data_IF_626415255808
#
_entry.id   IF_626415255808
#
_cell.length_a   1.000
_cell.length_b   1.000
_cell.length_c   1.000
_cell.angle_alpha   90.00
_cell.angle_beta   90.00
_cell.angle_gamma   90.00
#
_symmetry.space_group_name_H-M   'P 1'
#
loop_
_entity.id
_entity.type
_entity.pdbx_description
1 polymer ?
#
# COMPACT_ATOMS: atom_id res chain seq x y z
N UNK A 1 15.76 -19.21 9.97
CA UNK A 1 15.28 -19.85 11.06
C UNK A 1 13.98 -20.25 11.11
N UNK A 2 13.64 -21.35 11.41
CA UNK A 2 11.87 -20.95 11.96
C UNK A 2 11.21 -20.90 12.91
N UNK A 3 10.47 -19.91 13.32
CA UNK A 3 10.58 -19.76 14.54
C UNK A 3 8.96 -20.84 14.96
N UNK A 4 8.91 -21.17 15.94
CA UNK A 4 7.91 -22.02 16.68
C UNK A 4 7.11 -21.65 17.92
N UNK A 5 5.63 -20.98 16.84
CA UNK A 5 4.79 -20.62 18.26
C UNK A 5 5.10 -20.55 19.41
N UNK A 6 5.72 -22.19 20.28
CA UNK A 6 5.74 -21.73 21.75
C UNK A 6 6.55 -21.08 22.47
N UNK A 7 8.02 -20.76 21.28
CA UNK A 7 9.31 -20.12 21.95
C UNK A 7 8.88 -18.37 21.47
N UNK A 8 7.76 -17.81 20.74
CA UNK A 8 7.23 -16.73 20.64
C UNK A 8 6.37 -16.71 21.79
N UNK A 9 5.10 -17.49 21.99
CA UNK A 9 4.45 -17.16 23.58
C UNK A 9 4.93 -17.05 24.95
N UNK A 10 6.65 -17.70 25.02
CA UNK A 10 7.14 -17.53 25.80
C UNK A 10 7.74 -16.09 25.57
N UNK A 11 8.42 -15.87 24.79
CA UNK A 11 9.14 -14.41 25.04
C UNK A 11 8.01 -13.08 24.96
N UNK A 12 6.98 -13.37 24.67
CA UNK A 12 5.69 -12.59 24.81
C UNK A 12 5.36 -12.37 26.53
N UNK A 13 5.28 -13.72 27.41
CA UNK A 13 4.97 -14.04 28.41
C UNK A 13 6.01 -13.31 29.11
N UNK A 14 7.78 -13.13 28.49
CA UNK A 14 8.59 -12.79 29.42
C UNK A 14 8.88 -11.17 29.22
N UNK A 15 7.87 -10.87 28.07
CA UNK A 15 8.36 -9.60 27.57
C UNK A 15 7.19 -8.46 27.58
N UNK A 16 6.53 -7.77 29.37
CA UNK A 16 5.08 -7.23 29.23
C UNK A 16 5.24 -5.79 28.57
N UNK A 17 6.11 -5.11 28.43
CA UNK A 17 6.63 -4.29 27.65
C UNK A 17 6.82 -3.93 26.26
N UNK A 18 6.86 -5.28 25.50
CA UNK A 18 6.79 -5.47 23.75
C UNK A 18 5.03 -4.50 23.38
N UNK A 19 5.84 -3.93 22.66
CA UNK A 19 4.26 -3.21 21.91
C UNK A 19 4.74 -3.24 20.06
N UNK A 20 5.42 -3.82 20.16
CA UNK A 20 6.17 -3.80 18.58
C UNK A 20 6.15 -5.51 18.10
N UNK A 21 5.43 -6.42 16.84
CA UNK A 21 5.95 -7.55 16.41
C UNK A 21 6.00 -7.14 15.04
N UNK A 22 6.82 -7.79 13.95
CA UNK A 22 7.47 -7.66 12.64
C UNK A 22 7.39 -8.72 12.74
N UNK A 23 7.37 -9.70 11.15
CA UNK A 23 7.15 -10.88 11.00
C UNK A 23 7.03 -11.22 9.14
N UNK A 24 8.47 -11.02 8.78
CA UNK A 24 8.71 -11.25 7.56
C UNK A 24 8.50 -13.13 6.93
N UNK A 25 8.47 -13.51 6.11
CA UNK A 25 8.36 -14.72 5.68
C UNK A 25 8.21 -15.99 6.71
N UNK A 26 7.33 -16.40 7.66
CA UNK A 26 7.25 -17.01 8.58
C UNK A 26 6.90 -18.23 7.65
N UNK A 27 7.76 -19.16 7.86
CA UNK A 27 7.67 -20.69 6.86
C UNK A 27 6.33 -21.41 7.54
N UNK A 28 5.88 -22.00 6.70
CA UNK A 28 4.09 -22.84 6.95
C UNK A 28 3.92 -23.63 8.76
N UNK A 29 4.61 -23.42 9.77
CA UNK A 29 4.67 -23.31 10.95
C UNK A 29 3.02 -21.90 11.36
N UNK A 30 3.01 -21.36 10.88
CA UNK A 30 2.07 -19.91 11.31
C UNK A 30 0.90 -19.99 10.59
N UNK A 31 0.08 -21.02 11.08
CA UNK A 31 -1.04 -20.80 10.66
C UNK A 31 -2.09 -19.29 11.30
N UNK A 32 -3.51 -19.05 11.15
CA UNK A 32 -3.98 -18.27 11.24
C UNK A 32 -4.46 -18.23 13.05
N UNK A 33 -5.09 -19.68 13.45
CA UNK A 33 -4.99 -19.79 14.75
C UNK A 33 -3.63 -19.20 15.45
N UNK A 34 -2.57 -19.86 15.52
CA UNK A 34 -1.22 -19.77 16.48
C UNK A 34 -1.04 -18.40 16.03
N UNK A 35 -0.76 -17.57 14.92
CA UNK A 35 -1.13 -16.25 14.95
C UNK A 35 -1.89 -15.44 15.80
N UNK A 36 -3.22 -15.78 15.86
CA UNK A 36 -3.97 -15.30 16.48
C UNK A 36 -3.71 -14.89 17.76
N UNK A 37 -3.69 -16.61 18.26
CA UNK A 37 -2.74 -16.64 19.99
C UNK A 37 -2.38 -15.72 20.23
N UNK A 38 -0.99 -16.07 19.27
CA UNK A 38 0.22 -15.37 19.95
C UNK A 38 0.02 -13.62 19.87
N UNK A 39 -0.93 -13.16 19.10
CA UNK A 39 -1.22 -11.38 19.14
C UNK A 39 -2.84 -11.22 20.35
N UNK A 40 -3.19 -12.21 20.74
CA UNK A 40 -4.38 -12.35 21.98
C UNK A 40 -3.88 -11.72 23.11
N UNK A 41 -2.24 -12.21 23.44
CA UNK A 41 -1.29 -12.25 24.63
C UNK A 41 -1.10 -10.41 24.39
N UNK A 42 -1.99 -9.75 24.71
CA UNK A 42 -1.69 -8.37 24.17
C UNK A 42 -0.68 -7.93 25.36
N UNK A 43 0.62 -7.36 25.10
CA UNK A 43 1.15 -6.57 26.19
C UNK A 43 0.47 -5.76 26.76
N UNK A 44 0.32 -5.54 27.84
CA UNK A 44 -0.73 -4.16 28.49
C UNK A 44 0.30 -2.67 28.38
N UNK A 45 -0.09 -1.64 27.40
CA UNK A 45 -1.90 -1.46 27.31
C UNK A 45 -2.16 -1.92 25.72
N UNK A 46 -1.56 -2.35 24.99
CA UNK A 46 -1.82 -3.05 23.48
C UNK A 46 -0.84 -2.88 22.69
N UNK A 47 -0.83 -3.27 21.66
CA UNK A 47 -0.11 -3.29 20.27
C UNK A 47 0.12 -1.92 19.38
N UNK A 48 1.17 -1.74 19.70
CA UNK A 48 1.51 -0.37 18.71
C UNK A 48 1.90 -0.36 17.41
N UNK A 49 2.59 -1.93 17.04
CA UNK A 49 3.23 -1.65 15.59
C UNK A 49 3.18 -2.71 15.23
N UNK A 50 2.33 -3.50 14.55
CA UNK A 50 2.22 -4.54 13.54
C UNK A 50 2.61 -4.40 12.15
N UNK A 51 3.89 -5.64 11.85
CA UNK A 51 4.60 -5.52 10.45
C UNK A 51 4.36 -6.56 10.32
N UNK A 52 3.79 -7.67 9.03
CA UNK A 52 3.70 -8.57 8.43
C UNK A 52 3.79 -8.80 7.04
N UNK A 53 4.73 -9.17 6.52
CA UNK A 53 4.88 -9.52 5.10
C UNK A 53 4.92 -10.98 5.02
N UNK A 54 4.52 -11.42 3.66
CA UNK A 54 4.29 -12.90 3.18
C UNK A 54 3.72 -13.93 4.00
N UNK A 55 2.92 -13.44 4.16
CA UNK A 55 2.47 -14.25 5.55
C UNK A 55 0.84 -14.82 5.14
N UNK A 56 1.01 -15.58 4.05
CA UNK A 56 -0.22 -16.37 3.38
C UNK A 56 -1.40 -16.99 4.16
N UNK A 57 -0.84 -17.35 5.45
CA UNK A 57 -1.79 -17.62 6.48
C UNK A 57 -2.56 -16.74 7.14
N UNK A 58 -2.34 -15.08 7.40
CA UNK A 58 -3.16 -14.41 7.97
C UNK A 58 -4.86 -14.83 7.67
N UNK A 59 -5.24 -15.40 8.94
CA UNK A 59 -6.99 -15.26 8.65
C UNK A 59 -7.81 -14.41 9.29
N UNK A 60 -9.43 -14.98 9.25
CA UNK A 60 -10.11 -13.90 10.09
C UNK A 60 -9.64 -14.10 11.74
N UNK A 61 -9.64 -14.79 11.94
CA UNK A 61 -8.94 -15.05 13.41
C UNK A 61 -7.85 -13.61 13.61
N UNK A 62 -6.60 -13.77 12.93
CA UNK A 62 -5.66 -12.87 13.27
C UNK A 62 -6.24 -11.30 12.97
N UNK A 63 -7.03 -10.90 11.74
CA UNK A 63 -7.46 -10.14 11.37
C UNK A 63 -8.85 -9.41 12.36
N UNK A 64 -9.42 -10.07 13.39
CA UNK A 64 -10.48 -9.83 14.73
C UNK A 64 -9.27 -9.78 15.78
N UNK A 65 -8.09 -9.81 15.88
CA UNK A 65 -7.20 -9.83 17.03
C UNK A 65 -6.88 -8.48 16.81
N UNK A 66 -5.97 -8.33 15.53
CA UNK A 66 -5.57 -6.61 15.30
C UNK A 66 -6.53 -5.70 15.30
N UNK A 67 -7.84 -5.98 14.81
CA UNK A 67 -9.11 -5.18 15.18
C UNK A 67 -9.55 -4.66 16.57
N UNK A 68 -9.46 -5.36 16.92
CA UNK A 68 -9.32 -5.93 18.59
C UNK A 68 -8.54 -4.63 19.19
N UNK A 69 -7.31 -4.36 18.81
CA UNK A 69 -6.34 -3.76 19.30
C UNK A 69 -6.07 -2.15 18.42
N UNK A 70 -7.33 -1.37 17.81
CA UNK A 70 -7.36 -0.69 17.15
C UNK A 70 -7.19 0.71 18.09
N UNK A 71 -7.61 0.66 18.93
CA UNK A 71 -7.17 1.61 20.11
C UNK A 71 -5.98 2.14 19.74
N UNK A 72 -4.89 1.16 20.16
CA UNK A 72 -3.31 1.21 20.10
C UNK A 72 -2.66 1.35 19.26
N UNK A 73 -3.46 0.74 17.96
CA UNK A 73 -2.59 0.99 17.11
C UNK A 73 -1.95 2.11 16.54
N UNK A 74 -0.66 2.31 16.01
CA UNK A 74 -0.30 3.50 15.88
C UNK A 74 0.46 2.75 14.12
N UNK A 75 0.90 2.05 14.22
CA UNK A 75 1.33 1.35 12.59
C UNK A 75 1.32 -0.12 12.67
N UNK A 76 0.89 -0.05 11.01
CA UNK A 76 0.09 -1.40 10.65
C UNK A 76 0.57 -1.52 9.48
N UNK A 77 1.63 -2.62 8.79
CA UNK A 77 2.24 -2.97 7.65
C UNK A 77 1.71 -4.59 7.48
N UNK A 78 0.93 -4.65 6.75
CA UNK A 78 0.21 -5.70 5.29
C UNK A 78 0.55 -5.62 4.37
N UNK A 79 2.09 -6.40 4.31
CA UNK A 79 2.31 -6.63 2.71
C UNK A 79 2.05 -8.29 2.23
N UNK A 80 1.34 -8.46 1.48
CA UNK A 80 0.71 -9.60 0.26
C UNK A 80 0.42 -10.14 2.10
N UNK A 81 -0.90 -10.01 2.41
CA UNK A 81 -1.62 -10.53 3.69
C UNK A 81 -3.20 -10.54 2.94
N UNK A 82 -3.36 -11.31 2.34
CA UNK A 82 -4.84 -12.10 1.75
C UNK A 82 -6.35 -11.74 2.42
N UNK A 83 -5.84 -12.02 3.60
CA UNK A 83 -7.00 -12.02 4.90
C UNK A 83 -7.81 -10.63 5.29
N UNK A 84 -6.90 -9.65 4.96
CA UNK A 84 -7.23 -8.24 5.48
C UNK A 84 -7.90 -7.65 4.19
N UNK A 85 -9.17 -8.20 4.05
CA UNK A 85 -10.35 -7.93 3.27
C UNK A 85 -10.84 -6.13 3.00
N UNK A 86 -11.24 -5.76 2.24
CA UNK A 86 -11.60 -4.25 2.01
C UNK A 86 -12.78 -3.47 3.22
N UNK A 87 -13.39 -4.65 4.09
CA UNK A 87 -14.19 -4.24 5.32
C UNK A 87 -13.09 -4.54 6.58
N UNK A 88 -12.68 -4.88 6.35
CA UNK A 88 -11.71 -5.12 7.58
C UNK A 88 -10.33 -3.71 7.37
N UNK A 89 -10.34 -2.91 6.54
CA UNK A 89 -9.18 -1.86 6.32
C UNK A 89 -10.50 -0.44 6.90
N UNK A 90 -11.52 -0.85 5.95
CA UNK A 90 -12.41 0.05 6.64
C UNK A 90 -12.54 0.43 7.77
N UNK A 91 -13.38 -0.88 8.50
CA UNK A 91 -13.39 -0.87 9.82
C UNK A 91 -12.09 -0.94 10.80
N UNK A 92 -10.99 -0.61 10.58
CA UNK A 92 -9.63 -0.21 10.73
C UNK A 92 -9.70 1.36 10.84
N UNK A 93 -9.94 2.18 9.70
CA UNK A 93 -9.93 3.30 9.54
C UNK A 93 -11.09 4.07 10.09
N UNK A 94 -12.20 3.55 10.58
CA UNK A 94 -12.67 3.82 11.31
C UNK A 94 -12.84 3.46 12.74
N UNK A 95 -11.98 2.58 13.39
CA UNK A 95 -11.91 2.51 14.96
C UNK A 95 -10.35 2.48 15.65
N UNK A 96 -9.17 3.10 14.66
CA UNK A 96 -8.14 3.07 14.72
C UNK A 96 -7.72 4.65 14.82
N UNK A 97 -8.03 5.26 16.04
CA UNK A 97 -7.72 6.93 16.36
C UNK A 97 -6.21 6.88 16.55
N UNK A 98 -5.12 5.91 16.74
CA UNK A 98 -3.76 6.34 17.09
C UNK A 98 -3.60 6.18 15.54
N UNK A 99 -3.64 5.57 14.84
CA UNK A 99 -3.11 4.93 13.67
C UNK A 99 -2.15 6.25 12.70
N UNK A 100 -1.04 6.07 12.93
CA UNK A 100 -0.34 7.03 12.16
C UNK A 100 0.30 6.29 11.04
N UNK A 101 0.35 5.08 10.62
CA UNK A 101 0.94 4.28 9.30
C UNK A 101 0.04 3.09 9.44
N UNK A 102 -0.35 3.33 8.05
CA UNK A 102 -0.43 1.82 7.09
C UNK A 102 -0.25 1.93 5.76
N UNK A 103 -0.19 0.59 5.64
CA UNK A 103 0.42 0.17 4.55
C UNK A 103 0.10 -1.47 4.34
N UNK A 104 -0.58 -1.31 2.94
CA UNK A 104 -1.67 -2.50 3.13
C UNK A 104 -1.81 -2.75 1.20
N UNK A 105 -0.31 -2.38 0.85
CA UNK A 105 -0.27 -2.72 -0.18
C UNK A 105 0.21 -4.44 -0.87
N UNK A 106 -0.05 -5.10 -1.54
CA UNK A 106 0.15 -6.48 -2.33
C UNK A 106 1.15 -5.88 -3.39
N UNK A 107 2.31 -6.58 -3.41
CA UNK A 107 2.97 -6.72 -4.49
C UNK A 107 2.22 -8.19 -5.24
N UNK A 108 2.00 -8.93 -5.26
CA UNK A 108 1.29 -9.89 -5.70
C UNK A 108 0.27 -9.60 -6.95
N UNK A 109 0.74 -9.55 -8.09
CA UNK A 109 -0.23 -9.20 -8.93
C UNK A 109 -0.73 -10.62 -9.50
N UNK A 110 -1.53 -11.16 -9.00
CA UNK A 110 -2.06 -11.97 -8.97
C UNK A 110 -3.66 -11.46 -9.27
N UNK A 111 -4.49 -12.11 -10.35
CA UNK A 111 -5.48 -11.39 -11.09
C UNK A 111 -6.57 -10.80 -10.06
N UNK A 112 -6.70 -11.28 -8.96
CA UNK A 112 -7.79 -10.56 -8.36
C UNK A 112 -7.59 -9.73 -7.24
N UNK A 113 -7.77 -8.42 -8.02
CA UNK A 113 -7.27 -7.15 -7.30
C UNK A 113 -7.93 -6.85 -6.27
N UNK A 114 -9.35 -7.02 -6.60
CA UNK A 114 -10.54 -6.68 -5.73
C UNK A 114 -10.15 -7.57 -4.27
N UNK A 115 -9.65 -8.79 -4.30
CA UNK A 115 -8.85 -9.27 -2.65
C UNK A 115 -8.16 -8.12 -1.26
N UNK A 116 -7.30 -7.11 -2.47
CA UNK A 116 -6.52 -6.17 -1.60
C UNK A 116 -6.25 -5.07 -1.76
N UNK A 117 -7.54 -4.58 -2.01
CA UNK A 117 -8.17 -3.29 -2.45
C UNK A 117 -9.00 -2.47 -1.48
N UNK A 118 -8.80 -1.42 -0.87
CA UNK A 118 -10.30 -0.64 -0.35
C UNK A 118 -11.05 -0.63 -1.46
N UNK A 119 -12.04 -0.99 -1.15
CA UNK A 119 -12.95 -0.91 -2.22
C UNK A 119 -13.89 0.48 -1.90
N UNK A 120 -14.35 1.17 -3.30
CA UNK A 120 -14.71 2.42 -2.89
C UNK A 120 -16.37 2.54 -2.08
N UNK A 121 -17.05 1.13 -2.94
CA UNK A 121 -18.16 0.47 -2.33
C UNK A 121 -18.26 0.45 -0.45
N UNK A 122 -17.34 -0.42 0.05
CA UNK A 122 -17.27 -0.01 1.27
C UNK A 122 -17.12 1.25 2.18
N UNK A 123 -16.24 1.92 1.34
CA UNK A 123 -15.86 3.45 2.15
C UNK A 123 -17.17 4.53 1.67
N UNK A 124 -17.73 4.52 0.76
CA UNK A 124 -19.17 4.94 0.81
C UNK A 124 -20.54 4.74 1.25
N UNK A 125 -20.69 3.16 1.29
CA UNK A 125 -21.62 2.94 2.31
C UNK A 125 -21.74 2.54 3.42
N UNK A 126 -20.32 2.37 4.05
CA UNK A 126 -19.89 2.43 5.31
C UNK A 126 -20.91 4.01 6.07
N UNK A 127 -21.05 5.11 5.38
CA UNK A 127 -21.43 5.99 5.93
C UNK A 127 -20.54 6.76 7.18
N UNK A 128 -19.63 5.93 7.21
CA UNK A 128 -18.77 5.90 8.79
C UNK A 128 -17.18 7.24 8.14
N UNK A 129 -17.06 7.85 8.93
CA UNK A 129 -16.10 8.72 8.67
C UNK A 129 -14.56 8.17 9.48
N UNK A 130 -13.34 8.52 8.47
CA UNK A 130 -12.38 8.03 9.24
C UNK A 130 -11.84 8.39 10.67
N UNK A 131 -11.56 8.04 11.77
CA UNK A 131 -10.77 8.60 12.98
C UNK A 131 -9.68 8.36 13.15
N UNK A 132 -8.73 7.54 12.26
CA UNK A 132 -7.50 8.06 12.43
C UNK A 132 -6.63 9.53 11.85
N UNK A 133 -7.11 11.04 12.54
CA UNK A 133 -6.77 12.20 12.07
C UNK A 133 -5.26 12.07 12.10
N UNK A 134 -4.25 11.34 12.93
CA UNK A 134 -3.35 11.41 12.72
C UNK A 134 -2.39 10.97 12.18
N UNK A 135 -3.21 9.93 10.73
CA UNK A 135 -2.56 9.12 9.56
C UNK A 135 -1.26 10.32 9.23
N UNK A 136 0.19 9.97 8.93
CA UNK A 136 0.48 10.35 8.09
C UNK A 136 1.21 9.46 6.85
N UNK A 137 1.26 8.07 6.91
CA UNK A 137 1.46 7.82 6.02
C UNK A 137 0.16 6.79 5.41
N UNK A 138 -0.09 6.71 4.21
CA UNK A 138 -1.37 6.05 3.93
C UNK A 138 -0.68 5.32 2.73
N UNK A 139 -0.83 3.45 2.46
CA UNK A 139 -0.48 3.07 1.67
C UNK A 139 -1.43 1.50 1.43
N UNK A 140 -2.09 2.10 0.25
CA UNK A 140 -3.21 1.07 0.28
C UNK A 140 -4.00 0.97 -1.37
N UNK A 141 -3.94 -0.15 -2.07
CA UNK A 141 -5.20 0.14 -3.44
C UNK A 141 -6.52 0.58 -2.76
N UNK A 142 -6.94 1.51 -4.05
CA UNK A 142 -8.16 2.12 -3.82
C UNK A 142 -8.90 1.24 -4.93
N UNK A 143 -10.04 0.34 -4.56
CA UNK A 143 -10.35 -0.58 -6.16
C UNK A 143 -12.05 -0.21 -5.97
N UNK A 144 -12.51 -0.65 -6.78
CA UNK A 144 -14.06 -0.98 -7.45
C UNK A 144 -14.60 1.05 -7.70
N UNK A 145 -13.93 1.43 -8.17
CA UNK A 145 -14.08 3.21 -8.49
C UNK A 145 -14.52 3.02 -9.99
N UNK A 146 -16.03 3.18 -9.84
CA UNK A 146 -16.79 3.23 -11.52
C UNK A 146 -16.27 4.43 -12.37
N UNK A 147 -15.32 3.73 -13.37
CA UNK A 147 -15.12 4.98 -14.49
C UNK A 147 -14.94 4.10 -16.08
N UNK A 148 -16.59 4.54 -15.95
CA UNK A 148 -17.48 4.44 -17.13
C UNK A 148 -17.05 5.07 -18.59
N UNK A 149 -15.67 5.66 -18.33
CA UNK A 149 -15.12 6.34 -19.30
C UNK A 149 -14.20 6.42 -19.63
N UNK A 150 -13.18 4.92 -19.62
CA UNK A 150 -12.53 4.17 -19.42
C UNK A 150 -13.21 2.84 -20.38
N UNK A 151 -12.84 2.41 -21.56
CA UNK A 151 -13.62 1.48 -22.18
C UNK A 151 -12.72 1.04 -22.63
N UNK A 152 -11.70 1.44 -22.40
CA UNK A 152 -10.38 0.39 -23.66
C UNK A 152 -9.23 0.58 -22.56
N UNK A 153 -8.53 -1.00 -22.48
CA UNK A 153 -7.10 -0.92 -22.38
C UNK A 153 -6.53 -0.45 -23.25
N UNK A 154 -4.95 0.06 -22.52
CA UNK A 154 -3.87 0.54 -23.37
C UNK A 154 -3.43 -0.12 -24.45
N UNK A 155 -3.71 -1.57 -24.42
CA UNK A 155 -3.05 -2.28 -24.92
C UNK A 155 -4.48 -2.50 -26.50
N UNK A 156 -5.38 -1.73 -25.82
CA UNK A 156 -6.88 -2.01 -27.01
C UNK A 156 -7.33 -2.81 -26.88
N UNK A 157 -7.57 -3.87 -26.30
CA UNK A 157 -8.76 -4.26 -25.47
C UNK A 157 -9.87 -3.71 -25.11
N UNK A 158 -10.75 -4.47 -25.23
CA UNK A 158 -12.28 -3.55 -24.21
C UNK A 158 -11.81 -3.93 -22.84
N UNK A 159 -12.78 -3.08 -21.90
CA UNK A 159 -12.60 -3.22 -20.26
C UNK A 159 -13.92 -3.78 -20.07
N UNK A 160 -13.77 -4.78 -19.64
CA UNK A 160 -15.11 -5.98 -19.60
C UNK A 160 -16.07 -6.02 -18.31
N UNK A 161 -15.00 -4.96 -17.28
CA UNK A 161 -15.33 -4.99 -15.77
C UNK A 161 -17.04 -4.75 -15.41
N UNK A 162 -17.84 -4.74 -14.76
CA UNK A 162 -18.71 -4.12 -14.14
C UNK A 162 -18.86 -2.85 -13.78
N UNK A 163 -17.48 -2.12 -13.33
CA UNK A 163 -17.09 -0.84 -12.83
C UNK A 163 -17.17 -0.30 -14.42
N UNK A 164 -16.99 -0.65 -15.11
CA UNK A 164 -16.93 0.47 -16.21
C UNK A 164 -17.85 0.10 -17.38
N UNK A 165 -19.19 -0.56 -16.40
CA UNK A 165 -20.40 -0.48 -17.63
C UNK A 165 -21.20 0.55 -17.54
N UNK A 166 -21.16 1.57 -18.38
CA UNK A 166 -22.40 2.70 -18.83
C UNK A 166 -23.48 2.36 -18.51
N UNK A 167 -24.01 1.00 -18.54
CA UNK A 167 -25.68 0.73 -18.31
C UNK A 167 -26.06 0.46 -16.37
N UNK A 168 -24.28 0.63 -15.85
CA UNK A 168 -24.53 0.58 -14.44
C UNK A 168 -24.37 1.56 -13.26
N UNK A 169 -23.33 2.28 -14.22
CA UNK A 169 -23.20 3.74 -13.73
C UNK A 169 -22.84 4.83 -14.81
N UNK A 170 -23.97 5.92 -14.55
CA UNK A 170 -23.56 7.16 -14.94
C UNK A 170 -22.31 8.00 -14.47
N UNK A 171 -21.92 9.10 -15.38
CA UNK A 171 -20.76 9.52 -15.27
C UNK A 171 -20.82 10.18 -13.97
N UNK A 172 -22.45 11.00 -14.08
CA UNK A 172 -22.61 12.17 -12.65
C UNK A 172 -22.15 11.04 -11.38
N UNK A 173 -22.83 9.88 -10.82
CA UNK A 173 -22.72 9.02 -10.16
C UNK A 173 -21.18 8.40 -10.19
N UNK A 174 -20.64 8.04 -10.94
CA UNK A 174 -19.41 7.66 -10.80
C UNK A 174 -18.51 8.76 -10.26
N UNK A 175 -18.75 9.97 -10.37
CA UNK A 175 -17.93 11.22 -10.15
C UNK A 175 -18.42 11.61 -8.85
N UNK A 176 -19.63 11.46 -7.81
CA UNK A 176 -20.08 11.54 -6.94
C UNK A 176 -18.94 10.60 -6.00
N UNK A 177 -19.12 9.05 -6.07
CA UNK A 177 -18.16 8.18 -5.35
C UNK A 177 -16.79 8.35 -5.51
N UNK A 178 -16.48 9.34 -6.32
CA UNK A 178 -14.92 9.45 -6.67
C UNK A 178 -14.73 10.22 -5.84
N UNK A 179 -15.67 11.53 -5.41
CA UNK A 179 -15.20 13.11 -4.63
C UNK A 179 -15.76 12.28 -3.25
N UNK A 180 -16.49 11.30 -2.93
CA UNK A 180 -16.89 10.91 -1.48
C UNK A 180 -15.42 10.47 -0.38
N UNK A 181 -14.80 9.44 -1.97
CA UNK A 181 -13.63 8.72 -1.63
C UNK A 181 -12.45 10.12 -1.08
N UNK A 182 -12.28 10.81 -2.14
CA UNK A 182 -10.92 11.50 -1.89
C UNK A 182 -11.82 12.63 -0.81
N UNK A 183 -13.18 12.99 -0.36
CA UNK A 183 -13.39 13.90 0.80
C UNK A 183 -12.93 12.75 2.18
N UNK A 184 -12.91 11.78 1.90
CA UNK A 184 -12.34 11.10 3.56
C UNK A 184 -10.38 11.04 2.99
N UNK A 185 -9.88 10.99 2.21
CA UNK A 185 -8.39 11.26 2.06
C UNK A 185 -8.47 12.72 2.43
N UNK A 186 -9.01 13.34 2.14
CA UNK A 186 -8.60 14.86 2.90
C UNK A 186 -9.40 15.29 3.52
N UNK A 187 -9.93 14.62 4.46
CA UNK A 187 -9.84 14.72 5.67
C UNK A 187 -8.89 14.56 6.53
N UNK A 188 -7.59 13.43 6.71
CA UNK A 188 -6.22 13.45 7.22
C UNK A 188 -5.45 14.15 6.93
N UNK A 189 -5.44 15.51 7.36
CA UNK A 189 -4.24 16.64 6.88
C UNK A 189 -2.65 16.34 7.96
N UNK A 190 -3.08 15.57 8.28
CA UNK A 190 -1.44 15.21 8.59
C UNK A 190 -0.74 14.05 7.31
N UNK A 191 -1.30 13.71 6.33
CA UNK A 191 -0.80 12.43 5.64
C UNK A 191 0.42 13.97 4.81
N UNK A 192 1.28 12.93 4.83
CA UNK A 192 2.53 13.34 3.95
C UNK A 192 3.05 12.28 3.11
N UNK A 193 2.91 11.26 3.13
CA UNK A 193 2.81 9.91 2.11
C UNK A 193 2.11 9.37 1.91
N UNK A 194 1.06 9.50 0.43
CA UNK A 194 0.05 8.86 -0.04
C UNK A 194 0.48 7.85 -1.52
N UNK A 195 0.43 6.23 -1.72
CA UNK A 195 0.66 5.41 -2.07
C UNK A 195 -0.47 4.44 -2.36
N UNK A 196 -0.61 5.37 -4.08
CA UNK A 196 -2.41 4.51 -4.58
C UNK A 196 -1.52 3.64 -5.92
N UNK A 197 -2.52 2.54 -5.91
CA UNK A 197 -2.18 1.36 -7.12
C UNK A 197 -1.28 0.21 -6.22
N UNK A 198 -0.52 -0.44 -7.28
CA UNK A 198 0.19 -1.58 -6.96
C UNK A 198 1.74 -1.58 -6.77
N UNK A 199 2.04 -2.17 -5.61
CA UNK A 199 3.80 -2.00 -6.14
C UNK A 199 4.20 -3.41 -6.80
N UNK A 200 4.78 -2.46 -7.98
CA UNK A 200 5.37 -3.39 -8.83
C UNK A 200 6.96 -3.87 -8.43
N UNK A 201 7.41 -3.23 -6.99
CA UNK A 201 9.17 -3.44 -6.56
C UNK A 201 9.33 -4.93 -6.55
N UNK A 202 8.66 -6.02 -6.45
CA UNK A 202 8.86 -6.86 -5.98
C UNK A 202 8.55 -8.40 -6.81
N UNK A 203 8.82 -8.05 -7.98
CA UNK A 203 8.85 -8.37 -9.35
C UNK A 203 10.02 -9.71 -9.64
N UNK A 204 9.97 -10.54 -8.41
CA UNK A 204 11.08 -11.37 -8.47
C UNK A 204 11.03 -12.15 -9.70
N UNK A 205 12.08 -12.24 -10.74
CA UNK A 205 12.17 -12.95 -11.98
C UNK A 205 11.99 -14.22 -11.57
N UNK A 206 11.45 -14.83 -10.19
CA UNK A 206 11.53 -16.08 -9.79
C UNK A 206 9.98 -16.77 -10.46
N UNK A 207 8.98 -16.02 -10.22
CA UNK A 207 7.59 -16.00 -10.35
C UNK A 207 7.21 -16.29 -12.14
N UNK A 208 8.22 -16.81 -12.26
CA UNK A 208 8.50 -18.29 -13.70
C UNK A 208 7.38 -18.91 -13.32
N UNK A 209 6.07 -18.62 -13.12
CA UNK A 209 5.87 -20.17 -13.48
C UNK A 209 5.87 -21.22 -14.25
N UNK A 210 6.72 -22.11 -13.87
CA UNK A 210 7.17 -23.35 -14.45
C UNK A 210 5.89 -24.92 -14.41
N UNK A 211 5.25 -24.45 -15.23
CA UNK A 211 4.34 -25.80 -15.08
C UNK A 211 4.91 -26.77 -15.38
N UNK A 212 3.88 -28.11 -14.80
CA UNK A 212 4.87 -28.77 -13.97
C UNK A 212 4.50 -30.10 -15.37
N UNK A 213 4.24 -29.62 -16.29
CA UNK A 213 4.80 -30.47 -18.37
C UNK A 213 6.34 -30.20 -18.79
N UNK A 214 6.71 -29.43 -17.52
CA UNK A 214 8.30 -28.69 -18.18
C UNK A 214 7.88 -28.07 -19.62
N UNK A 215 7.12 -27.66 -20.13
CA UNK A 215 7.16 -26.87 -21.33
C UNK A 215 6.88 -25.42 -20.22
N UNK A 216 7.98 -24.69 -20.95
CA UNK A 216 7.27 -23.04 -20.45
C UNK A 216 6.41 -22.72 -21.46
N UNK A 217 5.17 -22.23 -20.58
CA UNK A 217 4.19 -22.11 -20.61
C UNK A 217 4.30 -20.77 -21.78
N UNK A 218 4.64 -21.46 -23.36
CA UNK A 218 4.36 -20.44 -24.43
C UNK A 218 3.63 -19.31 -23.72
N UNK A 219 4.20 -17.79 -23.67
CA UNK A 219 3.25 -16.97 -22.80
C UNK A 219 2.54 -16.65 -23.45
N UNK A 220 1.16 -17.05 -22.72
CA UNK A 220 0.40 -16.38 -23.12
C UNK A 220 -0.53 -14.93 -22.31
N UNK A 221 0.73 -15.14 -21.60
CA UNK A 221 1.36 -13.90 -21.30
C UNK A 221 2.68 -12.97 -21.98
N UNK A 222 3.10 -13.39 -22.85
CA UNK A 222 3.53 -12.43 -23.68
C UNK A 222 2.65 -11.92 -25.00
N UNK A 223 1.81 -10.93 -24.36
CA UNK A 223 1.47 -10.31 -25.42
C UNK A 223 2.78 -9.05 -25.97
N UNK A 224 2.79 -8.98 -27.06
CA UNK A 224 4.06 -8.29 -27.45
C UNK A 224 3.43 -7.11 -26.67
N UNK A 225 2.97 -6.61 -26.37
CA UNK A 225 2.87 -5.34 -25.37
C UNK A 225 2.78 -5.75 -23.64
N UNK A 226 3.32 -6.55 -23.40
CA UNK A 226 3.31 -7.09 -21.94
C UNK A 226 3.63 -6.33 -21.01
N UNK A 227 3.20 -4.64 -20.63
CA UNK A 227 3.75 -3.57 -19.59
C UNK A 227 2.06 -3.47 -19.03
N UNK A 228 0.91 -4.09 -19.33
CA UNK A 228 -0.58 -3.84 -18.78
C UNK A 228 -0.48 -4.63 -17.89
N UNK A 229 0.02 -5.73 -17.02
CA UNK A 229 -0.02 -6.63 -16.29
C UNK A 229 -0.12 -5.38 -14.49
N UNK A 230 -1.04 -5.88 -13.97
CA UNK A 230 -1.04 -4.69 -12.68
C UNK A 230 -1.57 -3.81 -13.05
N UNK A 231 -2.00 -3.10 -13.42
CA UNK A 231 -2.81 -1.48 -14.26
C UNK A 231 -3.98 -1.76 -13.60
N UNK A 232 -4.26 -0.97 -12.89
CA UNK A 232 -5.64 -0.64 -12.30
C UNK A 232 -6.32 0.21 -12.89
N UNK A 233 -7.73 0.29 -13.44
CA UNK A 233 -8.42 0.81 -14.59
C UNK A 233 -9.46 1.36 -13.76
N UNK A 234 -9.99 0.72 -12.23
CA UNK A 234 -10.79 1.01 -11.37
C UNK A 234 -10.28 1.69 -9.95
N UNK A 235 -9.80 2.80 -10.89
CA UNK A 235 -9.01 3.39 -9.79
C UNK A 235 -9.49 5.19 -9.46
N UNK A 236 -9.16 5.48 -8.68
CA UNK A 236 -9.34 6.89 -8.35
C UNK A 236 -8.50 7.74 -9.44
N UNK A 237 -9.84 8.56 -9.86
CA UNK A 237 -8.90 9.52 -10.93
C UNK A 237 -8.47 10.72 -10.21
N UNK A 238 -7.02 11.45 -10.90
CA UNK A 238 -6.63 12.16 -10.13
C UNK A 238 -6.86 13.91 -10.95
N UNK A 239 -7.81 14.20 -11.22
CA UNK A 239 -8.43 15.27 -11.62
C UNK A 239 -9.25 16.37 -10.93
N UNK A 240 -9.17 17.78 -11.21
CA UNK A 240 -10.02 18.76 -10.46
C UNK A 240 -11.31 18.47 -10.96
N UNK A 241 -12.08 17.56 -11.86
CA UNK A 241 -13.57 17.46 -12.63
C UNK A 241 -14.12 16.39 -11.41
N UNK A 242 -13.36 15.42 -10.78
CA UNK A 242 -13.23 14.13 -10.11
C UNK A 242 -12.82 14.43 -8.78
N UNK A 243 -12.70 15.61 -8.08
CA UNK A 243 -12.54 15.73 -6.61
C UNK A 243 -11.01 15.67 -5.77
N UNK A 244 -10.12 16.16 -7.51
CA UNK A 244 -8.65 16.48 -6.69
C UNK A 244 -9.18 17.58 -5.86
N UNK A 245 -9.68 18.55 -5.81
CA UNK A 245 -10.08 19.57 -5.05
C UNK A 245 -10.25 19.32 -3.51
N UNK A 246 -10.85 18.51 -2.82
CA UNK A 246 -11.14 17.89 -1.40
C UNK A 246 -9.84 17.39 -1.29
N UNK A 247 -8.89 17.40 -1.48
CA UNK A 247 -7.57 17.03 -1.15
C UNK A 247 -6.00 18.16 -1.01
N UNK A 248 -7.30 19.57 -0.87
CA UNK A 248 -7.02 21.06 -0.85
C UNK A 248 -6.35 21.21 0.73
N UNK A 249 -6.45 20.39 1.81
CA UNK A 249 -6.64 20.46 3.07
C UNK A 249 -4.90 19.37 3.44
N UNK A 250 -4.57 19.07 2.40
CA UNK A 250 -3.51 17.93 2.81
C UNK A 250 -2.09 18.70 2.58
N UNK A 251 -1.43 19.88 3.26
CA UNK A 251 -0.45 20.80 3.57
C UNK A 251 0.60 20.06 3.42
N UNK A 252 0.76 19.01 4.76
CA UNK A 252 1.73 17.81 5.08
C UNK A 252 2.11 17.31 3.96
N UNK A 253 1.66 17.04 2.35
CA UNK A 253 1.73 16.52 2.11
C UNK A 253 3.18 16.53 0.99
N UNK A 254 3.98 15.53 1.38
CA UNK A 254 5.47 15.44 0.86
C UNK A 254 5.53 14.56 -0.41
N UNK A 255 4.88 13.28 -0.43
CA UNK A 255 4.83 12.15 -1.64
C UNK A 255 3.81 12.14 -1.87
N UNK A 256 3.06 11.67 -3.24
CA UNK A 256 2.41 11.14 -3.87
C UNK A 256 3.04 10.06 -4.96
N UNK A 257 2.67 8.80 -4.48
CA UNK A 257 2.91 7.86 -5.08
C UNK A 257 2.09 7.11 -6.00
N UNK A 258 1.69 7.23 -7.50
CA UNK A 258 0.47 6.76 -8.02
C UNK A 258 1.13 5.74 -8.92
N UNK A 259 0.86 4.41 -8.82
CA UNK A 259 1.78 3.14 -9.33
C UNK A 259 0.46 2.04 -10.29
N UNK A 260 1.07 2.19 -11.32
CA UNK A 260 0.06 1.40 -12.66
C UNK A 260 -1.39 1.89 -12.46
N UNK A 261 -1.70 2.79 -12.44
CA UNK A 261 -3.23 3.61 -11.83
C UNK A 261 -3.20 4.37 -13.85
N UNK A 262 -4.80 4.65 -13.86
CA UNK A 262 -5.67 5.31 -14.77
C UNK A 262 -5.64 6.99 -14.32
N UNK A 263 -4.57 7.58 -14.05
CA UNK A 263 -4.12 8.90 -13.47
C UNK A 263 -5.36 10.15 -13.66
N UNK A 264 -5.25 10.78 -14.73
CA UNK A 264 -6.38 11.80 -15.40
C UNK A 264 -5.68 12.98 -14.89
N UNK A 265 -4.23 13.11 -14.80
CA UNK A 265 -3.31 14.74 -14.37
C UNK A 265 -2.88 15.06 -15.42
N UNK A 266 -3.29 16.13 -15.89
CA UNK A 266 -3.16 17.22 -17.01
C UNK A 266 -2.44 18.23 -16.61
N UNK A 267 -1.73 19.77 -17.65
CA UNK A 267 -1.43 20.38 -16.82
C UNK A 267 -1.93 21.42 -15.84
N UNK A 268 -3.69 21.69 -15.67
CA UNK A 268 -4.44 22.32 -14.76
C UNK A 268 -4.49 21.63 -13.28
N UNK A 269 -4.41 20.58 -13.50
CA UNK A 269 -4.48 19.76 -12.14
C UNK A 269 -2.67 20.05 -11.41
N UNK A 270 -1.71 19.71 -12.55
CA UNK A 270 -0.26 20.24 -11.73
C UNK A 270 0.39 21.39 -11.38
N UNK A 271 -0.40 22.24 -11.93
CA UNK A 271 -0.81 23.58 -11.25
C UNK A 271 -1.24 24.21 -10.00
N UNK A 272 -2.58 23.02 -10.27
CA UNK A 272 -3.30 23.06 -9.00
C UNK A 272 -2.52 22.42 -7.65
N UNK A 273 -2.00 21.47 -7.76
CA UNK A 273 -1.24 20.60 -7.08
C UNK A 273 0.23 21.74 -6.44
N UNK A 274 0.53 22.27 -6.85
CA UNK A 274 2.15 23.21 -6.85
C UNK A 274 1.51 24.69 -5.85
N UNK A 275 0.04 24.66 -6.35
CA UNK A 275 -0.49 25.85 -5.57
C UNK A 275 -0.81 25.16 -4.04
N UNK A 276 -0.95 24.56 -3.93
CA UNK A 276 -2.02 23.75 -2.82
C UNK A 276 -1.24 22.60 -2.34
N UNK A 277 -0.14 22.24 -2.34
CA UNK A 277 0.40 21.29 -1.69
C UNK A 277 2.22 21.81 -1.44
N UNK A 278 2.17 23.10 -0.62
CA UNK A 278 3.72 23.61 -0.22
C UNK A 278 4.75 22.60 -0.44
N UNK A 279 4.80 21.28 0.09
CA UNK A 279 5.38 20.43 0.88
C UNK A 279 6.02 19.76 -0.20
N UNK A 280 5.28 19.69 -1.41
CA UNK A 280 5.63 18.61 -2.25
C UNK A 280 6.46 18.38 -3.40
N UNK A 281 6.75 19.67 -3.64
CA UNK A 281 7.94 19.84 -4.57
C UNK A 281 9.60 19.90 -3.63
N UNK A 282 9.53 20.42 -2.59
CA UNK A 282 11.23 20.52 -1.92
C UNK A 282 11.74 19.37 -1.63
N UNK A 283 11.59 18.32 -2.19
CA UNK A 283 12.17 16.66 -2.10
C UNK A 283 12.64 16.33 -3.54
N UNK A 284 11.80 16.55 -4.34
CA UNK A 284 12.10 16.08 -5.84
C UNK A 284 13.27 17.08 -6.28
N UNK A 285 14.22 18.00 -5.86
CA UNK A 285 15.07 18.62 -6.54
C UNK A 285 16.45 18.08 -5.82
N UNK A 286 16.64 17.38 -4.95
CA UNK A 286 17.77 16.82 -4.59
C UNK A 286 18.18 14.97 -4.86
N UNK A 287 17.29 14.16 -5.77
CA UNK A 287 17.41 13.19 -6.20
C UNK A 287 17.88 12.93 -7.76
N UNK A 288 19.05 13.52 -7.44
CA UNK A 288 20.29 12.94 -8.79
C UNK A 288 20.03 11.41 -8.88
N UNK A 289 19.47 11.49 -10.31
CA UNK A 289 19.31 9.48 -10.16
C UNK A 289 21.10 9.16 -10.75
N UNK A 290 21.72 8.58 -9.65
CA UNK A 290 22.76 8.12 -10.43
C UNK A 290 22.37 6.58 -10.72
N UNK A 291 22.21 6.76 -11.84
CA UNK A 291 21.76 5.61 -12.09
C UNK A 291 22.77 5.40 -13.62
N UNK A 292 23.92 4.78 -13.68
CA UNK A 292 25.07 4.32 -14.36
C UNK A 292 25.59 5.56 -15.65
N UNK A 293 26.73 5.77 -14.82
CA UNK A 293 27.81 6.52 -15.40
C UNK A 293 27.53 7.03 -16.57
N UNK A 294 26.95 8.28 -17.08
CA UNK A 294 27.17 8.90 -18.28
C UNK A 294 26.68 10.13 -17.47
N UNK A 295 27.51 11.35 -17.29
CA UNK A 295 27.19 12.92 -17.12
C UNK A 295 26.74 13.92 -17.96
N UNK A 296 25.47 14.09 -18.51
CA UNK A 296 25.44 14.82 -19.83
C UNK A 296 24.89 16.34 -19.06
N UNK A 297 25.73 17.41 -19.04
CA UNK A 297 25.50 18.42 -19.11
C UNK A 297 24.15 19.25 -19.87
N UNK A 298 23.24 19.01 -19.54
CA UNK A 298 21.76 20.06 -20.59
C UNK A 298 21.39 20.96 -19.69
N UNK A 299 21.45 21.92 -20.05
CA UNK A 299 21.28 23.22 -19.47
C UNK A 299 19.47 23.35 -19.26
N UNK A 300 19.31 24.27 -18.12
CA UNK A 300 18.72 24.69 -16.88
C UNK A 300 17.50 25.19 -17.78
N UNK A 301 16.11 23.79 -17.91
CA UNK A 301 14.86 24.19 -18.05
C UNK A 301 14.29 22.59 -18.05
N UNK A 302 14.02 21.91 -17.03
CA UNK A 302 13.90 20.81 -16.40
C UNK A 302 11.95 21.15 -16.00
N UNK A 303 11.37 20.35 -16.68
CA UNK A 303 9.86 20.12 -16.28
C UNK A 303 9.49 18.93 -15.79
N UNK A 304 8.70 18.96 -14.93
CA UNK A 304 8.37 17.86 -13.92
C UNK A 304 8.65 16.35 -14.54
N UNK A 305 8.97 15.73 -14.00
CA UNK A 305 9.30 14.31 -13.84
C UNK A 305 8.20 13.54 -12.85
N UNK A 306 7.05 13.68 -13.50
CA UNK A 306 6.39 12.56 -12.94
C UNK A 306 6.53 10.92 -13.22
N UNK A 307 7.00 10.27 -12.44
CA UNK A 307 7.82 9.10 -12.48
C UNK A 307 6.93 8.22 -13.58
N UNK A 308 6.57 8.19 -15.07
CA UNK A 308 5.82 7.18 -15.17
C UNK A 308 6.98 6.56 -16.01
N UNK A 309 7.01 5.04 -14.89
CA UNK A 309 8.17 4.32 -15.55
C UNK A 309 7.65 3.64 -16.95
N UNK A 310 8.71 4.07 -17.87
CA UNK A 310 8.99 3.65 -19.59
C UNK A 310 10.16 2.80 -19.46
N UNK A 311 9.59 0.92 -19.20
CA UNK A 311 11.07 -0.05 -19.61
C UNK A 311 11.63 0.06 -20.23
N UNK A 312 12.95 0.02 -20.50
CA UNK A 312 13.93 -0.34 -21.49
C UNK A 312 14.82 -1.56 -21.28
N UNK A 313 14.72 -2.40 -21.20
CA UNK A 313 15.52 -3.27 -21.98
C UNK A 313 17.00 -3.92 -20.64
N UNK A 314 17.48 -4.19 -19.69
CA UNK A 314 18.58 -4.34 -19.28
C UNK A 314 19.09 -5.77 -19.12
N UNK A 315 19.78 -6.26 -19.06
CA UNK A 315 20.22 -7.52 -18.32
C UNK A 315 21.02 -7.31 -17.21
N UNK A 316 20.69 -8.56 -16.91
CA UNK A 316 21.04 -8.93 -14.99
C UNK A 316 22.57 -8.86 -14.82
N UNK A 317 22.99 -8.69 -13.58
CA UNK A 317 24.02 -9.70 -12.60
C UNK A 317 23.78 -10.35 -11.55
N UNK A 318 24.19 -12.00 -11.21
CA UNK A 318 24.20 -12.34 -10.43
C UNK A 318 24.67 -11.83 -8.73
N UNK A 319 23.75 -11.88 -7.70
CA UNK A 319 24.27 -11.49 -6.59
C UNK A 319 23.40 -12.49 -5.81
N UNK A 320 24.17 -13.23 -4.65
CA UNK A 320 23.64 -13.90 -3.26
C UNK A 320 23.20 -13.21 -2.10
N UNK A 321 21.99 -13.78 -1.57
CA UNK A 321 21.21 -12.84 -0.48
C UNK A 321 21.94 -13.52 1.09
N UNK A 322 21.80 -12.53 1.84
CA UNK A 322 22.18 -13.07 3.21
C UNK A 322 22.38 -11.54 4.39
N UNK A 323 21.67 -10.98 5.31
CA UNK A 323 22.01 -10.50 6.11
C UNK A 323 21.08 -9.96 7.01
N UNK A 324 21.18 -10.20 8.31
CA UNK A 324 20.18 -10.00 9.71
C UNK A 324 20.08 -8.12 10.04
N UNK A 325 19.26 -7.42 10.15
CA UNK A 325 19.90 -6.27 11.26
C UNK A 325 19.01 -6.36 12.81
N UNK A 326 19.04 -6.30 13.49
CA UNK A 326 19.58 -6.61 15.05
C UNK A 326 18.43 -5.54 15.82
N UNK A 327 17.74 -6.29 17.15
CA UNK A 327 17.34 -5.84 17.72
C UNK A 327 17.64 -4.56 18.52
N UNK A 328 17.49 -3.61 18.52
CA UNK A 328 18.28 -2.21 19.22
C UNK A 328 17.44 -2.42 20.65
N UNK A 329 17.73 -3.03 22.05
CA UNK A 329 17.80 -2.77 23.37
C UNK A 329 18.15 -1.38 23.61
N UNK A 330 17.40 -0.21 24.07
CA UNK A 330 18.07 0.59 24.84
C UNK A 330 17.21 0.48 26.56
N UNK A 331 17.76 0.24 27.50
CA UNK A 331 17.71 0.31 28.90
C UNK A 331 18.66 1.00 29.66
N UNK A 332 18.53 1.74 30.56
CA UNK A 332 19.66 2.53 31.28
C UNK A 332 19.68 1.74 32.46
N UNK A 333 21.06 1.66 32.65
CA UNK A 333 21.82 1.00 34.20
C UNK A 333 21.61 2.31 34.98
N UNK A 334 20.83 1.64 36.34
CA UNK A 334 20.72 2.67 37.62
C UNK A 334 22.59 2.77 38.37
N UNK A 335 22.79 4.41 38.27
CA UNK A 335 23.96 4.54 38.89
C UNK A 335 23.97 4.46 40.46
N UNK A 336 24.99 3.34 41.30
CA UNK A 336 25.50 2.83 42.40
C UNK A 336 26.14 4.48 42.82
N UNK A 337 25.48 5.40 44.02
CA UNK A 337 25.85 6.08 45.03
C UNK A 337 26.32 5.14 46.19
N UNK A 338 28.06 5.57 45.92
CA UNK A 338 28.71 5.16 47.20
C UNK A 338 28.88 6.08 48.24
N UNK A 339 29.09 5.60 49.50
CA UNK A 339 29.22 6.14 51.07
C UNK A 339 30.44 6.66 50.93
#
# INVERSE_FOLDING_TARGET
MSFHPVLLMALLESSPKLDELSMDGCGPFFDDSNLAMVLSKVPSPGWKTLGFKNLPKIGPLTVSVILGNSATLENLRLTNCEAFDSKSIQKLLCSAPNLNRLDCISASARYDLELYSLMSKDIVESGEDWVCLGLEAFKCSIGGVPRPDITYRGNGSLLTSIYNDKTRFSTPESRTVRRQVLAQLGRLTKLQEITLGMDVTEYSASDRVVHDDGQAAGNEYDSPTGNERGYQYQCLTMSLQDGLDELRNLKCLRRLTLEKMSLGIGAAERTWMEENWPEYEKISGNTTSTLGGRQVDVGSNRPFELFMMSTRQFKSPIFMTGGIHGLSRRSPFPRSVNQ
#
